data_IF_681309295604
#
_entry.id   IF_681309295604
#
_cell.length_a   1.000
_cell.length_b   1.000
_cell.length_c   1.000
_cell.angle_alpha   90.00
_cell.angle_beta   90.00
_cell.angle_gamma   90.00
#
_symmetry.space_group_name_H-M   'P 1'
#
loop_
_entity.id
_entity.type
_entity.pdbx_description
1 polymer ?
#
# COMPACT_ATOMS: atom_id res chain seq x y z
N UNK A 1 -82.14 11.55 -61.45
CA UNK A 1 -82.92 9.99 -62.29
C UNK A 1 -82.22 9.05 -61.97
N UNK A 2 -82.76 7.21 -62.59
CA UNK A 2 -82.52 6.70 -61.63
C UNK A 2 -81.53 5.83 -62.68
N UNK A 3 -80.98 5.13 -62.29
CA UNK A 3 -81.75 3.21 -63.26
C UNK A 3 -80.06 2.15 -62.94
N UNK A 4 -80.27 0.98 -62.44
CA UNK A 4 -79.83 -0.30 -61.93
C UNK A 4 -79.23 -0.91 -63.43
N UNK A 5 -78.49 -2.15 -62.87
CA UNK A 5 -78.16 -3.23 -63.22
C UNK A 5 -76.33 -3.44 -64.04
N UNK A 6 -76.23 -4.25 -63.13
CA UNK A 6 -75.31 -5.51 -63.72
C UNK A 6 -74.11 -5.88 -64.41
N UNK A 7 -73.83 -6.93 -63.96
CA UNK A 7 -72.58 -7.82 -64.77
C UNK A 7 -71.46 -7.13 -64.67
N UNK A 8 -69.94 -9.05 -64.69
CA UNK A 8 -69.60 -9.90 -64.01
C UNK A 8 -68.02 -9.77 -63.90
N UNK A 9 -67.73 -11.00 -62.69
CA UNK A 9 -65.94 -11.21 -62.86
C UNK A 9 -65.73 -11.52 -64.09
N UNK A 10 -64.03 -11.49 -63.49
CA UNK A 10 -62.47 -12.38 -64.17
C UNK A 10 -61.93 -10.83 -64.06
N UNK A 11 -60.83 -11.30 -63.08
CA UNK A 11 -59.23 -12.19 -63.71
C UNK A 11 -58.52 -12.20 -62.69
N UNK A 12 -57.73 -13.21 -62.77
CA UNK A 12 -56.33 -13.42 -61.58
C UNK A 12 -55.26 -12.69 -61.73
N UNK A 13 -55.26 -12.55 -60.09
CA UNK A 13 -53.38 -12.31 -59.79
C UNK A 13 -53.30 -13.39 -58.72
N UNK A 14 -51.35 -13.37 -58.54
CA UNK A 14 -51.71 -14.51 -57.92
C UNK A 14 -50.58 -13.87 -56.72
N UNK A 15 -51.34 -14.35 -55.27
CA UNK A 15 -50.97 -13.44 -54.12
C UNK A 15 -49.30 -14.53 -53.70
N UNK A 16 -48.09 -14.00 -53.86
CA UNK A 16 -47.00 -13.97 -53.27
C UNK A 16 -47.15 -14.58 -51.90
N UNK A 17 -46.57 -15.51 -51.15
CA UNK A 17 -46.67 -15.73 -49.70
C UNK A 17 -45.25 -15.22 -49.10
N UNK A 18 -46.09 -14.46 -48.02
CA UNK A 18 -45.00 -13.35 -47.02
C UNK A 18 -45.07 -14.76 -45.78
N UNK A 19 -43.78 -15.24 -45.84
CA UNK A 19 -43.32 -15.89 -44.25
C UNK A 19 -42.84 -14.82 -43.42
N UNK A 20 -43.64 -15.41 -42.11
CA UNK A 20 -43.22 -15.34 -40.74
C UNK A 20 -41.76 -14.84 -40.37
N UNK A 21 -41.58 -13.64 -39.90
CA UNK A 21 -40.11 -13.75 -39.64
C UNK A 21 -40.33 -13.42 -37.87
N UNK A 22 -39.70 -14.40 -37.17
CA UNK A 22 -38.96 -14.75 -35.92
C UNK A 22 -37.87 -14.32 -36.26
N UNK A 23 -37.97 -12.98 -35.21
CA UNK A 23 -36.80 -12.49 -34.85
C UNK A 23 -35.59 -12.99 -33.85
N UNK A 24 -34.71 -13.49 -34.42
CA UNK A 24 -33.31 -13.95 -33.44
C UNK A 24 -33.26 -13.20 -32.52
N UNK A 25 -32.93 -13.97 -31.45
CA UNK A 25 -32.46 -13.10 -29.86
C UNK A 25 -31.14 -12.42 -30.39
N UNK A 26 -30.61 -10.92 -30.02
CA UNK A 26 -29.96 -9.98 -30.46
C UNK A 26 -28.94 -10.66 -29.20
N UNK A 27 -27.87 -11.09 -29.86
CA UNK A 27 -26.31 -11.81 -29.32
C UNK A 27 -25.96 -10.10 -29.14
N UNK A 28 -25.32 -9.80 -27.96
CA UNK A 28 -24.46 -8.56 -27.79
C UNK A 28 -23.20 -8.91 -28.68
N UNK A 29 -23.00 -7.37 -29.48
CA UNK A 29 -21.56 -7.52 -30.34
C UNK A 29 -20.59 -8.23 -29.43
N UNK A 30 -19.76 -8.78 -29.66
CA UNK A 30 -18.47 -9.65 -28.98
C UNK A 30 -17.34 -8.55 -28.41
N UNK A 31 -17.56 -7.32 -28.93
CA UNK A 31 -16.18 -5.98 -28.48
C UNK A 31 -17.28 -5.68 -26.95
N UNK A 32 -18.39 -5.70 -26.90
CA UNK A 32 -19.15 -5.13 -25.57
C UNK A 32 -18.83 -5.95 -24.51
N UNK A 33 -18.90 -7.70 -24.95
CA UNK A 33 -18.50 -8.46 -23.90
C UNK A 33 -16.98 -8.62 -23.39
N UNK A 34 -16.45 -8.29 -24.66
CA UNK A 34 -14.74 -8.03 -24.18
C UNK A 34 -14.41 -6.62 -23.23
N UNK A 35 -15.06 -5.62 -23.42
CA UNK A 35 -15.12 -4.38 -22.73
C UNK A 35 -15.21 -4.44 -20.84
N UNK A 36 -16.78 -5.64 -20.96
CA UNK A 36 -17.33 -6.18 -19.70
C UNK A 36 -16.05 -6.80 -19.06
N UNK A 37 -15.13 -7.84 -19.99
CA UNK A 37 -14.37 -8.43 -18.95
C UNK A 37 -13.17 -7.99 -18.86
N UNK A 38 -12.94 -7.03 -19.74
CA UNK A 38 -11.36 -6.71 -18.81
C UNK A 38 -11.92 -5.41 -18.23
N UNK A 39 -13.21 -4.88 -17.72
CA UNK A 39 -13.16 -4.25 -16.65
C UNK A 39 -13.49 -4.54 -15.38
N UNK A 40 -14.44 -6.17 -15.51
CA UNK A 40 -14.65 -7.27 -14.40
C UNK A 40 -13.09 -7.89 -13.52
N UNK A 41 -12.23 -7.70 -15.10
CA UNK A 41 -10.36 -8.09 -14.14
C UNK A 41 -10.11 -6.81 -13.66
N UNK A 42 -9.68 -6.10 -14.31
CA UNK A 42 -9.42 -4.77 -13.82
C UNK A 42 -9.67 -4.28 -12.52
N UNK A 43 -11.50 -4.24 -12.11
CA UNK A 43 -12.05 -4.10 -10.75
C UNK A 43 -11.41 -5.46 -9.98
N UNK A 44 -11.43 -6.89 -10.17
CA UNK A 44 -10.89 -7.78 -9.62
C UNK A 44 -9.65 -7.50 -9.21
N UNK A 45 -8.72 -7.55 -10.01
CA UNK A 45 -7.33 -6.67 -9.44
C UNK A 45 -6.99 -5.66 -8.79
N UNK A 46 -7.75 -5.08 -8.93
CA UNK A 46 -8.09 -3.86 -7.56
C UNK A 46 -8.99 -3.87 -6.21
N UNK A 47 -9.89 -5.14 -6.46
CA UNK A 47 -10.37 -5.33 -5.39
C UNK A 47 -9.02 -6.78 -4.15
N UNK A 48 -8.48 -7.22 -5.44
CA UNK A 48 -7.55 -8.31 -4.45
C UNK A 48 -6.14 -7.66 -4.66
N UNK A 49 -5.69 -6.24 -4.98
CA UNK A 49 -4.94 -5.25 -4.04
C UNK A 49 -5.20 -5.33 -2.84
N UNK A 50 -6.13 -5.48 -1.83
CA UNK A 50 -6.03 -5.22 -0.47
C UNK A 50 -4.76 -6.17 -0.10
N UNK A 51 -3.80 -5.05 0.36
CA UNK A 51 -2.97 -5.50 1.12
C UNK A 51 -3.45 -5.66 2.83
N UNK A 52 -3.38 -6.94 3.16
CA UNK A 52 -4.01 -7.05 4.20
C UNK A 52 -3.20 -6.31 5.13
N UNK A 53 -3.82 -5.32 5.95
CA UNK A 53 -3.06 -4.77 6.85
C UNK A 53 -2.92 -5.97 8.00
N UNK A 54 -2.03 -6.66 7.39
CA UNK A 54 -1.44 -7.29 8.98
C UNK A 54 -0.80 -5.96 9.08
N UNK A 55 -0.93 -5.15 10.77
CA UNK A 55 -0.14 -4.82 11.17
C UNK A 55 1.36 -5.90 11.40
N UNK A 56 2.50 -5.06 10.55
CA UNK A 56 3.75 -5.62 10.10
C UNK A 56 4.05 -5.38 11.49
N UNK A 57 4.23 -6.65 12.18
CA UNK A 57 4.68 -6.72 13.40
C UNK A 57 6.32 -6.50 13.29
N UNK A 58 6.59 -5.25 13.60
CA UNK A 58 8.05 -5.08 13.65
C UNK A 58 8.86 -5.69 14.79
N UNK A 59 10.30 -5.94 13.97
CA UNK A 59 10.72 -7.06 14.71
C UNK A 59 12.36 -5.76 15.11
N UNK A 60 12.33 -5.50 16.14
CA UNK A 60 13.84 -4.62 16.68
C UNK A 60 14.57 -5.76 17.33
N UNK A 61 15.78 -6.39 16.37
CA UNK A 61 16.87 -6.64 16.41
C UNK A 61 17.95 -6.43 17.20
N UNK A 62 18.91 -6.96 17.87
CA UNK A 62 20.13 -6.72 18.19
C UNK A 62 20.75 -6.26 17.26
N UNK A 63 21.64 -5.01 17.42
CA UNK A 63 22.55 -4.42 16.08
C UNK A 63 24.16 -5.07 15.48
N UNK A 64 24.03 -6.28 16.05
CA UNK A 64 25.01 -7.58 15.79
C UNK A 64 24.23 -8.41 14.77
N UNK A 65 22.74 -8.56 15.30
CA UNK A 65 21.81 -9.58 14.50
C UNK A 65 21.51 -9.04 13.13
N UNK A 66 21.69 -7.87 12.52
CA UNK A 66 21.45 -7.15 11.42
C UNK A 66 22.28 -7.30 10.59
N UNK A 67 22.09 -7.96 9.60
CA UNK A 67 23.13 -8.30 7.96
C UNK A 67 23.84 -7.08 7.49
N UNK A 68 24.51 -7.24 6.72
CA UNK A 68 25.52 -6.42 6.52
C UNK A 68 24.30 -5.36 5.37
N UNK A 69 23.35 -5.81 4.35
CA UNK A 69 21.89 -4.66 3.95
C UNK A 69 21.69 -4.18 5.09
N UNK A 70 20.96 -4.50 6.51
CA UNK A 70 19.95 -3.82 7.14
C UNK A 70 20.76 -2.85 7.84
N UNK A 71 22.14 -3.38 8.06
CA UNK A 71 23.28 -1.85 9.14
C UNK A 71 23.07 -1.03 7.89
N UNK A 72 23.31 -1.18 6.41
CA UNK A 72 23.47 0.02 5.28
C UNK A 72 22.38 0.20 5.14
N UNK A 73 21.06 0.63 5.43
CA UNK A 73 19.92 0.89 5.51
C UNK A 73 19.49 1.63 6.59
N UNK A 74 19.79 0.88 7.62
CA UNK A 74 19.96 1.79 9.11
C UNK A 74 20.78 3.02 9.15
N UNK A 75 21.90 2.97 8.52
CA UNK A 75 22.63 4.06 8.28
C UNK A 75 22.35 5.28 7.22
N UNK A 76 21.95 4.56 6.13
CA UNK A 76 21.63 5.59 5.08
C UNK A 76 19.96 6.33 5.54
N UNK A 77 19.88 5.69 6.28
CA UNK A 77 18.12 5.88 6.69
C UNK A 77 18.18 7.05 7.65
N UNK A 78 18.89 7.04 8.81
CA UNK A 78 19.78 7.86 9.68
C UNK A 78 20.46 9.53 8.79
N UNK A 79 20.83 9.16 7.78
CA UNK A 79 21.75 10.09 7.12
C UNK A 79 20.65 10.53 6.36
N UNK A 80 19.52 9.96 5.56
CA UNK A 80 18.49 10.89 5.26
C UNK A 80 17.66 11.70 6.10
N UNK A 81 17.44 11.03 7.67
CA UNK A 81 16.78 12.04 8.48
C UNK A 81 17.58 12.79 9.57
N UNK A 82 18.63 13.08 9.06
CA UNK A 82 19.54 14.38 9.61
C UNK A 82 19.42 15.54 8.25
N UNK A 83 19.43 15.08 7.08
CA UNK A 83 19.61 15.83 5.59
C UNK A 83 18.34 16.77 5.46
N UNK A 84 16.51 15.72 5.72
CA UNK A 84 15.70 16.33 5.87
C UNK A 84 15.07 17.29 6.78
N UNK A 85 15.73 17.18 8.39
CA UNK A 85 15.82 17.46 9.51
C UNK A 85 14.86 17.05 10.27
N UNK A 86 14.73 16.09 10.35
CA UNK A 86 13.85 14.97 10.94
C UNK A 86 14.34 14.45 12.09
N UNK A 87 15.91 14.18 11.79
CA UNK A 87 16.78 13.70 13.34
C UNK A 87 16.30 15.36 14.27
N UNK A 88 16.55 16.17 13.55
CA UNK A 88 16.39 17.39 14.02
C UNK A 88 15.02 17.90 15.29
N UNK A 89 13.90 17.19 14.61
CA UNK A 89 12.94 17.53 14.83
C UNK A 89 12.53 16.93 16.16
N UNK A 90 12.93 15.46 15.81
CA UNK A 90 12.60 14.65 16.97
C UNK A 90 13.86 14.90 17.98
N UNK A 91 14.86 15.52 18.17
CA UNK A 91 15.70 16.15 18.85
C UNK A 91 14.60 17.34 19.83
N UNK A 92 14.35 18.20 19.15
CA UNK A 92 13.29 19.56 19.76
C UNK A 92 12.91 19.06 20.41
N UNK A 93 11.87 17.89 19.59
CA UNK A 93 10.88 17.21 21.16
C UNK A 93 10.99 16.59 22.30
N UNK A 94 12.17 15.85 22.14
CA UNK A 94 12.95 15.46 23.22
C UNK A 94 13.09 16.68 24.35
N UNK A 95 14.19 17.98 23.49
CA UNK A 95 14.52 19.27 24.15
C UNK A 95 13.65 19.68 24.84
N UNK A 96 12.56 19.89 24.15
CA UNK A 96 10.99 20.55 24.98
C UNK A 96 10.41 20.26 26.02
N UNK A 97 11.09 18.79 26.18
CA UNK A 97 9.93 17.62 27.09
C UNK A 97 10.59 17.54 27.92
N UNK A 98 12.13 17.74 28.22
CA UNK A 98 12.94 17.34 29.70
C UNK A 98 11.93 17.32 30.62
N UNK A 99 11.09 18.13 31.41
CA UNK A 99 10.45 17.94 32.65
C UNK A 99 9.60 17.16 32.92
N UNK A 100 8.65 16.75 31.45
CA UNK A 100 8.12 15.30 31.84
C UNK A 100 8.50 14.23 31.54
N UNK A 101 9.81 14.49 30.42
CA UNK A 101 10.37 12.95 30.04
C UNK A 101 11.35 11.96 30.92
N UNK A 102 11.80 13.44 32.17
CA UNK A 102 12.89 13.03 33.52
C UNK A 102 12.99 12.93 34.41
N UNK A 103 12.48 12.14 35.06
CA UNK A 103 13.23 12.28 36.53
C UNK A 103 10.96 11.93 37.27
N UNK A 104 10.21 11.83 36.37
CA UNK A 104 8.96 11.75 36.28
C UNK A 104 8.37 9.93 36.54
N UNK A 105 7.35 9.62 36.93
CA UNK A 105 6.48 8.87 36.76
C UNK A 105 6.05 8.51 35.22
N UNK A 106 6.36 9.53 34.57
CA UNK A 106 6.13 9.13 32.86
C UNK A 106 7.53 8.59 32.43
N UNK A 107 8.51 8.79 32.86
CA UNK A 107 9.62 8.48 32.09
C UNK A 107 10.28 7.31 31.30
N UNK A 108 9.44 5.83 31.75
CA UNK A 108 8.96 5.08 30.57
C UNK A 108 8.23 4.84 29.86
N UNK A 109 6.98 5.87 30.00
CA UNK A 109 6.16 5.37 28.72
C UNK A 109 6.23 6.63 28.09
N UNK A 110 6.90 7.79 28.36
CA UNK A 110 7.41 8.56 27.68
C UNK A 110 8.55 8.46 26.37
N UNK A 111 9.49 7.75 27.21
CA UNK A 111 10.71 7.23 26.36
C UNK A 111 10.07 6.29 25.17
N UNK A 112 9.13 5.21 25.68
CA UNK A 112 8.46 4.22 24.70
C UNK A 112 8.13 4.65 23.54
N UNK A 113 6.95 5.97 23.85
CA UNK A 113 6.28 6.76 22.44
C UNK A 113 6.95 7.37 22.11
N UNK A 114 8.12 8.19 22.35
CA UNK A 114 8.85 8.75 21.39
C UNK A 114 10.04 8.15 20.79
N UNK A 115 10.28 6.34 21.09
CA UNK A 115 11.10 5.56 20.53
C UNK A 115 9.94 4.99 19.11
N UNK A 116 8.72 5.09 19.55
CA UNK A 116 7.91 4.27 18.48
C UNK A 116 7.78 5.08 17.33
N UNK A 117 7.51 6.61 17.45
CA UNK A 117 7.54 7.72 16.71
C UNK A 117 8.78 8.01 15.75
N UNK A 118 10.21 7.93 16.51
CA UNK A 118 11.68 7.87 15.76
C UNK A 118 11.39 6.59 15.14
N UNK A 119 11.02 5.25 15.20
CA UNK A 119 11.20 4.31 14.23
C UNK A 119 9.97 4.39 13.44
N UNK A 120 8.96 4.87 13.21
CA UNK A 120 8.41 5.17 12.43
C UNK A 120 8.86 6.38 11.50
N UNK A 121 9.56 7.11 12.03
CA UNK A 121 10.12 8.32 11.00
C UNK A 121 11.57 7.64 10.34
N UNK A 122 11.97 6.52 10.91
CA UNK A 122 13.00 6.15 10.29
C UNK A 122 12.48 4.99 8.92
N UNK A 123 11.42 4.56 9.54
CA UNK A 123 10.88 3.43 8.79
C UNK A 123 10.45 4.05 7.37
N UNK A 124 9.70 5.64 7.14
CA UNK A 124 9.56 6.08 6.09
C UNK A 124 11.02 6.42 5.30
N UNK A 125 12.30 6.41 5.74
CA UNK A 125 13.58 6.87 4.91
C UNK A 125 14.36 5.60 4.46
N UNK A 126 13.16 3.99 4.94
CA UNK A 126 13.95 3.06 4.65
C UNK A 126 13.50 1.91 4.52
N UNK A 127 13.47 1.03 3.15
CA UNK A 127 12.66 -0.60 3.33
C UNK A 127 13.60 -1.48 3.96
N UNK A 128 14.65 -1.48 4.33
CA UNK A 128 15.35 -2.46 4.54
C UNK A 128 15.21 -3.04 6.36
N UNK A 129 14.53 -2.19 6.62
CA UNK A 129 14.60 -2.66 8.39
C UNK A 129 13.11 -3.16 8.64
N UNK A 130 12.65 -3.97 9.50
CA UNK A 130 11.99 -4.13 10.16
C UNK A 130 11.17 -3.51 11.51
N UNK A 131 12.30 -2.94 11.91
CA UNK A 131 11.69 -2.01 13.36
C UNK A 131 13.43 -1.63 13.40
N UNK A 132 13.15 -0.30 14.47
CA UNK A 132 14.39 0.08 15.26
C UNK A 132 15.57 -0.67 16.07
N UNK A 133 16.50 -1.16 15.59
CA UNK A 133 17.25 -2.11 16.38
C UNK A 133 18.11 -1.68 17.86
N UNK A 134 18.20 -2.40 18.79
CA UNK A 134 18.10 -2.08 19.65
C UNK A 134 20.01 -2.54 20.27
N UNK A 135 20.76 -1.93 21.08
CA UNK A 135 22.32 -2.28 21.39
C UNK A 135 22.21 -2.97 23.04
N UNK A 136 22.35 -4.17 22.92
CA UNK A 136 22.37 -4.42 24.37
C UNK A 136 24.12 -4.88 24.92
N UNK A 137 24.11 -3.66 25.43
CA UNK A 137 24.82 -3.24 26.33
C UNK A 137 25.45 -3.72 27.28
N UNK A 138 24.93 -4.82 27.65
CA UNK A 138 25.77 -5.77 28.71
C UNK A 138 26.72 -7.19 27.98
N UNK A 139 26.26 -6.95 26.99
CA UNK A 139 27.66 -7.87 26.11
C UNK A 139 29.00 -7.09 26.21
N UNK A 140 28.82 -5.79 26.48
CA UNK A 140 30.30 -5.35 25.87
C UNK A 140 30.50 -4.45 27.26
N UNK A 141 30.16 -4.81 28.60
CA UNK A 141 30.33 -4.21 30.00
C UNK A 141 31.63 -3.97 30.06
N UNK A 142 32.58 -4.93 29.87
CA UNK A 142 33.63 -5.40 30.15
C UNK A 142 34.34 -4.55 29.91
N UNK A 143 34.62 -3.87 28.08
CA UNK A 143 35.14 -3.01 27.21
C UNK A 143 33.87 -2.27 26.04
N UNK A 144 33.83 -1.14 26.63
CA UNK A 144 32.65 -0.61 25.67
C UNK A 144 32.77 -0.44 24.67
N UNK A 145 34.28 -0.03 24.36
CA UNK A 145 34.55 0.67 22.98
C UNK A 145 34.83 -0.48 22.13
N UNK A 146 34.55 -1.83 22.58
CA UNK A 146 34.65 -2.95 21.27
C UNK A 146 33.45 -3.16 20.98
N UNK A 147 32.24 -2.58 21.08
CA UNK A 147 30.69 -2.39 21.13
C UNK A 147 30.86 -2.40 19.33
N UNK A 148 29.63 -2.68 18.42
CA UNK A 148 29.40 -2.32 16.84
C UNK A 148 28.83 -1.09 17.28
N UNK A 149 28.55 -0.05 17.87
CA UNK A 149 28.08 1.00 18.24
C UNK A 149 28.90 2.11 17.79
N UNK A 150 30.20 2.16 17.86
CA UNK A 150 31.41 2.73 17.98
C UNK A 150 32.51 2.17 17.04
N UNK A 151 31.30 1.37 16.15
CA UNK A 151 32.45 1.70 15.17
C UNK A 151 32.44 2.32 13.76
N UNK A 152 33.45 2.54 12.83
CA UNK A 152 33.75 3.37 11.79
C UNK A 152 32.64 3.06 10.81
N UNK A 153 31.87 2.17 10.89
CA UNK A 153 31.37 1.29 9.47
C UNK A 153 29.39 1.49 9.86
N UNK A 154 29.34 2.54 10.94
CA UNK A 154 27.75 2.32 11.45
C UNK A 154 27.31 3.85 11.93
N UNK A 155 27.93 4.42 13.40
CA UNK A 155 27.77 5.36 14.18
C UNK A 155 28.76 6.32 14.13
N UNK A 156 30.11 5.69 14.00
CA UNK A 156 31.56 6.80 14.29
C UNK A 156 31.55 7.01 12.44
N UNK A 157 31.66 7.88 11.93
CA UNK A 157 32.53 8.65 11.12
C UNK A 157 33.95 8.51 11.18
#
# INVERSE_FOLDING_TARGET
MPALIGIPSRLHIATIARPNRYTLPHTPPTSIMRSISILVAIVLALLASTQSADAQCRVRKELRDLSGSEKRALVDGLVAMHRDGSLERLRKVHADNIPVAHNTNNFLLWHRAFMWDAEDELLRHTSGLSGMPYIDLTRDARDPASSPAFRNDLFMP
#
